data_IF_555766032981
#
_entry.id   IF_555766032981
#
_cell.length_a   1.000
_cell.length_b   1.000
_cell.length_c   1.000
_cell.angle_alpha   90.00
_cell.angle_beta   90.00
_cell.angle_gamma   90.00
#
_symmetry.space_group_name_H-M   'P 1'
#
loop_
_entity.id
_entity.type
_entity.pdbx_description
1 polymer ?
#
# COMPACT_ATOMS: atom_id res chain seq x y z
N UNK A 1 13.38 1.16 -15.23
CA UNK A 1 12.03 0.62 -15.06
C UNK A 1 12.81 -0.37 -14.00
N UNK A 2 12.06 -0.80 -12.61
CA UNK A 2 11.99 -1.90 -11.79
C UNK A 2 10.69 -2.25 -11.67
N UNK A 3 10.48 -3.84 -11.71
CA UNK A 3 9.46 -4.21 -11.20
C UNK A 3 8.18 -4.44 -12.12
N UNK A 4 8.39 -3.58 -13.49
CA UNK A 4 7.22 -3.21 -13.85
C UNK A 4 6.70 -4.47 -15.00
N UNK A 5 7.43 -5.70 -14.77
CA UNK A 5 6.60 -6.58 -15.43
C UNK A 5 5.77 -7.12 -14.64
N UNK A 6 3.73 -7.03 -14.69
CA UNK A 6 2.77 -7.34 -14.18
C UNK A 6 2.29 -9.06 -14.04
N UNK A 7 2.94 -9.15 -15.42
CA UNK A 7 2.77 -10.76 -15.02
C UNK A 7 3.54 -11.89 -14.02
N UNK A 8 4.63 -11.16 -13.75
CA UNK A 8 5.58 -11.82 -12.21
C UNK A 8 4.78 -12.02 -11.31
N UNK A 9 4.64 -12.27 -9.99
CA UNK A 9 4.50 -12.78 -8.76
C UNK A 9 5.88 -12.49 -8.30
N UNK A 10 5.67 -11.31 -7.26
CA UNK A 10 7.01 -10.37 -6.48
C UNK A 10 6.59 -10.83 -5.02
N UNK A 11 7.80 -11.01 -4.20
CA UNK A 11 7.58 -10.51 -2.86
C UNK A 11 8.71 -10.36 -1.98
N UNK A 12 8.58 -8.98 -1.62
CA UNK A 12 10.04 -8.32 -0.73
C UNK A 12 9.66 -7.79 0.56
N UNK A 13 10.73 -8.42 1.27
CA UNK A 13 10.38 -8.24 2.57
C UNK A 13 11.39 -6.76 2.80
N UNK A 14 10.85 -5.66 2.59
CA UNK A 14 11.09 -4.11 2.91
C UNK A 14 12.16 -4.16 3.74
N UNK A 15 12.06 -4.96 5.03
CA UNK A 15 13.21 -4.73 6.32
C UNK A 15 13.97 -5.05 5.65
N UNK A 16 14.61 -6.01 4.60
CA UNK A 16 15.49 -6.64 4.26
C UNK A 16 16.67 -5.60 2.91
N UNK A 17 15.44 -4.54 2.50
CA UNK A 17 15.88 -3.60 1.31
C UNK A 17 16.86 -2.50 2.64
N UNK A 18 17.93 -1.87 1.73
CA UNK A 18 18.45 -0.48 2.74
C UNK A 18 17.88 0.35 1.64
N UNK A 19 17.78 1.35 2.64
CA UNK A 19 17.27 2.78 2.15
C UNK A 19 18.05 3.69 1.28
N UNK A 20 17.71 4.10 0.01
CA UNK A 20 18.13 4.58 -1.22
C UNK A 20 17.91 5.86 -0.65
N UNK A 21 18.71 7.19 -1.36
CA UNK A 21 18.61 8.52 -1.31
C UNK A 21 17.84 8.97 -2.49
N UNK A 22 16.34 9.95 -2.15
CA UNK A 22 16.01 10.52 -3.14
C UNK A 22 16.40 11.96 -3.28
N UNK A 23 15.72 12.39 -4.64
CA UNK A 23 16.15 13.68 -4.52
C UNK A 23 16.02 15.18 -3.17
N UNK A 24 15.51 14.49 -2.48
CA UNK A 24 15.56 15.35 -1.29
C UNK A 24 16.56 14.22 -0.46
N UNK A 25 16.96 15.24 0.23
CA UNK A 25 18.50 14.92 1.49
C UNK A 25 17.96 14.78 2.75
N UNK A 26 16.97 14.87 3.27
CA UNK A 26 15.79 14.41 3.98
C UNK A 26 14.75 13.36 3.90
N UNK A 27 14.84 12.70 2.56
CA UNK A 27 13.76 11.55 2.43
C UNK A 27 14.98 10.81 1.90
N UNK A 28 14.10 9.29 2.37
CA UNK A 28 14.56 8.20 1.60
C UNK A 28 13.49 7.19 0.91
N UNK A 29 14.05 6.26 0.28
CA UNK A 29 12.91 4.99 -0.19
C UNK A 29 13.43 4.05 0.18
N UNK A 30 12.63 2.95 -0.25
CA UNK A 30 12.36 1.46 -0.55
C UNK A 30 11.51 1.74 -1.40
N UNK A 31 11.93 1.51 -3.06
CA UNK A 31 11.64 1.27 -3.86
C UNK A 31 10.83 -0.64 -4.16
N UNK A 32 9.52 -0.54 -4.57
CA UNK A 32 9.01 -1.54 -4.97
C UNK A 32 9.11 -2.01 -6.59
N UNK A 33 8.10 -0.97 -6.98
CA UNK A 33 7.64 -0.97 -8.10
C UNK A 33 8.19 1.07 -8.71
N UNK A 34 8.75 1.11 -9.94
CA UNK A 34 9.15 2.15 -10.26
C UNK A 34 9.24 2.25 -12.45
N UNK A 35 8.38 2.92 -12.60
CA UNK A 35 8.69 2.66 -14.07
C UNK A 35 9.91 3.77 -14.96
N UNK A 36 10.16 5.12 -14.21
CA UNK A 36 11.05 5.79 -14.30
C UNK A 36 11.72 6.81 -12.90
N UNK A 37 12.71 7.07 -13.41
CA UNK A 37 13.75 7.24 -11.70
C UNK A 37 13.07 8.19 -11.04
N UNK A 38 12.11 9.25 -11.43
CA UNK A 38 11.55 10.11 -10.78
C UNK A 38 10.10 10.44 -11.24
N UNK A 39 9.43 9.91 -12.05
CA UNK A 39 8.28 9.92 -12.85
C UNK A 39 7.59 8.75 -12.86
N UNK A 40 5.99 8.50 -13.22
CA UNK A 40 5.44 7.80 -13.83
C UNK A 40 4.85 6.64 -12.49
N UNK A 41 4.49 5.59 -13.03
CA UNK A 41 3.64 4.25 -11.93
C UNK A 41 4.58 4.01 -10.75
N UNK A 42 4.74 4.19 -9.85
CA UNK A 42 5.61 4.06 -8.66
C UNK A 42 5.01 3.38 -6.80
N UNK A 43 5.72 2.17 -6.78
CA UNK A 43 5.03 1.77 -5.56
C UNK A 43 6.25 1.82 -4.90
N UNK A 44 6.87 2.62 -3.63
CA UNK A 44 7.82 2.90 -2.44
C UNK A 44 7.16 2.38 -0.61
N UNK A 45 8.24 2.33 -0.42
CA UNK A 45 8.03 2.64 1.35
C UNK A 45 9.04 3.87 1.54
N UNK A 46 8.89 5.20 1.77
CA UNK A 46 9.25 6.36 1.67
C UNK A 46 9.77 6.69 3.54
N UNK A 47 10.60 7.18 3.54
CA UNK A 47 10.83 7.57 5.32
C UNK A 47 11.44 9.08 4.86
N UNK A 48 10.66 9.75 6.04
CA UNK A 48 10.84 11.08 6.06
C UNK A 48 11.53 11.47 7.40
N UNK A 49 12.80 12.41 6.97
CA UNK A 49 13.44 12.83 8.21
C UNK A 49 12.35 13.80 9.15
N UNK A 50 12.94 13.55 10.45
CA UNK A 50 12.53 14.87 10.99
C UNK A 50 12.75 16.28 10.63
N UNK A 51 11.99 16.83 10.22
CA UNK A 51 11.77 18.41 9.61
C UNK A 51 11.66 18.00 7.88
N UNK A 52 11.52 16.71 8.03
CA UNK A 52 11.52 16.77 6.04
C UNK A 52 10.51 17.16 5.51
N UNK A 53 10.77 18.26 4.43
CA UNK A 53 9.46 18.56 3.48
C UNK A 53 9.76 18.44 2.18
N UNK A 54 8.50 18.92 1.34
CA UNK A 54 8.58 19.38 0.09
C UNK A 54 7.99 20.46 -0.36
N UNK A 55 8.29 21.08 -1.62
CA UNK A 55 7.55 22.11 -1.67
C UNK A 55 5.73 21.52 -2.81
N UNK A 56 5.34 22.65 -2.57
CA UNK A 56 3.62 22.48 -3.24
C UNK A 56 4.50 21.37 -4.84
N UNK A 57 3.61 19.82 -4.56
CA UNK A 57 3.46 19.40 -6.27
C UNK A 57 2.61 18.43 -6.51
N UNK A 58 2.22 18.32 -7.77
CA UNK A 58 0.65 18.10 -8.08
C UNK A 58 0.92 16.29 -8.13
N UNK A 59 -0.02 15.30 -8.33
CA UNK A 59 -0.19 14.00 -8.07
C UNK A 59 -1.41 13.78 -9.98
N UNK A 60 -0.62 14.03 -11.25
CA UNK A 60 -1.32 13.98 -12.68
C UNK A 60 -2.01 12.88 -12.61
N UNK A 61 -2.13 11.34 -11.96
CA UNK A 61 -2.83 10.35 -11.68
C UNK A 61 -2.72 9.93 -10.67
N UNK A 62 -3.11 10.96 -9.18
CA UNK A 62 -3.64 10.52 -7.96
C UNK A 62 -1.91 9.60 -7.89
N UNK A 63 -2.12 9.85 -5.73
CA UNK A 63 -1.88 9.21 -4.75
C UNK A 63 -2.44 8.73 -3.91
N UNK A 64 -1.84 7.43 -3.60
CA UNK A 64 -2.49 6.69 -2.36
C UNK A 64 -1.01 6.59 -1.50
N UNK A 65 -1.40 6.52 0.53
CA UNK A 65 -0.81 6.32 1.21
C UNK A 65 -1.38 5.85 2.32
N UNK A 66 -0.70 4.92 2.68
CA UNK A 66 -0.60 4.38 4.36
C UNK A 66 -0.15 5.08 5.09
N UNK A 67 0.51 5.76 5.93
CA UNK A 67 1.21 5.81 7.39
C UNK A 67 1.35 4.76 8.27
N UNK A 68 2.94 4.49 7.81
CA UNK A 68 3.70 2.71 8.63
C UNK A 68 3.59 3.40 9.78
N UNK A 69 4.92 5.01 9.94
CA UNK A 69 5.26 5.16 11.63
C UNK A 69 5.21 6.89 11.45
N UNK A 70 5.22 7.17 12.19
CA UNK A 70 5.13 8.52 12.62
C UNK A 70 3.96 9.31 12.23
N UNK A 71 4.17 10.71 11.50
CA UNK A 71 3.01 11.23 11.71
C UNK A 71 3.76 12.66 10.30
N UNK A 72 2.95 12.21 9.19
CA UNK A 72 3.36 12.09 7.49
C UNK A 72 2.04 14.33 7.93
N UNK A 73 2.14 15.05 7.26
CA UNK A 73 1.31 16.41 7.42
C UNK A 73 1.18 17.11 5.78
N UNK A 74 0.10 17.48 5.90
CA UNK A 74 0.20 18.54 4.25
C UNK A 74 -0.50 19.92 4.95
N UNK A 75 -0.70 20.66 4.06
CA UNK A 75 -1.50 22.21 4.25
C UNK A 75 -2.80 21.51 4.96
N UNK A 76 -3.68 20.79 5.13
CA UNK A 76 -5.01 20.18 5.30
C UNK A 76 -5.07 19.15 6.43
N UNK A 77 -3.91 18.79 7.12
CA UNK A 77 -3.69 18.46 8.62
C UNK A 77 -2.40 17.18 8.54
N UNK A 78 -2.74 16.85 10.27
CA UNK A 78 -2.30 15.72 10.36
C UNK A 78 -2.17 14.76 10.55
N UNK A 79 -1.76 13.60 9.98
CA UNK A 79 -2.10 12.37 9.67
C UNK A 79 -0.85 11.03 10.39
N UNK A 80 -1.42 10.71 11.67
CA UNK A 80 -0.34 9.60 12.40
C UNK A 80 -0.65 8.32 11.61
N UNK A 81 0.38 7.68 12.09
CA UNK A 81 0.53 6.08 11.75
C UNK A 81 -0.73 5.17 11.96
N UNK A 82 -1.26 4.86 11.10
CA UNK A 82 -2.58 4.58 10.90
C UNK A 82 -3.53 4.69 9.89
N UNK A 83 -3.03 5.95 9.22
CA UNK A 83 -3.89 6.65 8.79
C UNK A 83 -4.07 6.43 6.87
N UNK A 84 -4.89 6.19 6.14
CA UNK A 84 -4.88 5.66 5.12
C UNK A 84 -5.51 7.12 4.43
N UNK A 85 -4.95 7.35 3.08
CA UNK A 85 -5.37 8.58 2.17
C UNK A 85 -5.35 8.14 0.89
N UNK A 86 -6.07 8.64 -0.10
CA UNK A 86 -6.28 9.02 -1.54
C UNK A 86 -6.32 10.33 -1.61
N UNK A 87 -5.32 10.68 -2.51
CA UNK A 87 -5.12 12.29 -3.21
C UNK A 87 -5.53 12.24 -4.58
N UNK A 88 -6.53 12.40 -5.21
CA UNK A 88 -7.47 12.34 -6.48
C UNK A 88 -6.32 12.61 -7.98
N UNK A 89 -6.57 12.20 -8.73
CA UNK A 89 -5.72 12.73 -10.31
C UNK A 89 -5.82 14.33 -10.17
N UNK A 90 -4.60 15.04 -10.37
CA UNK A 90 -5.10 16.72 -10.60
C UNK A 90 -4.51 17.14 -9.10
N UNK A 91 -5.01 16.22 -7.81
CA UNK A 91 -4.82 16.61 -6.44
C UNK A 91 -2.99 17.39 -6.36
N UNK A 92 -2.95 18.58 -5.49
CA UNK A 92 -1.65 19.17 -5.01
C UNK A 92 -1.97 19.14 -3.21
N UNK A 93 -0.39 18.72 -3.15
CA UNK A 93 0.00 19.38 -1.14
C UNK A 93 1.29 20.02 -1.33
N UNK A 94 1.55 20.41 -0.29
CA UNK A 94 2.95 20.53 0.62
C UNK A 94 3.31 19.94 1.43
N UNK A 95 3.93 17.91 0.98
CA UNK A 95 4.07 17.54 2.38
C UNK A 95 5.08 17.86 2.59
N UNK A 96 4.99 17.50 4.49
CA UNK A 96 6.26 17.54 5.30
C UNK A 96 5.93 16.24 6.84
N UNK A 97 7.09 16.42 7.28
CA UNK A 97 6.91 15.83 9.01
C UNK A 97 7.75 16.40 9.49
N UNK A 98 6.97 17.01 10.87
CA UNK A 98 7.99 17.54 11.61
C UNK A 98 9.18 16.73 12.65
N UNK A 99 8.28 15.66 13.21
CA UNK A 99 8.79 14.29 13.63
C UNK A 99 9.65 13.12 13.00
N UNK A 100 9.32 13.38 11.67
CA UNK A 100 9.71 11.92 10.89
C UNK A 100 8.53 10.62 10.75
N UNK A 101 8.02 10.10 9.72
CA UNK A 101 7.24 9.50 9.16
C UNK A 101 8.27 8.05 7.99
N UNK A 102 7.32 7.14 8.09
CA UNK A 102 7.83 6.04 7.47
C UNK A 102 5.85 6.00 6.88
N UNK A 103 5.97 6.32 5.09
CA UNK A 103 4.86 5.80 4.46
C UNK A 103 5.10 5.05 3.79
N UNK A 104 3.87 3.55 3.06
CA UNK A 104 3.98 2.89 1.75
C UNK A 104 3.20 4.28 0.68
N UNK A 105 3.15 4.26 -0.45
CA UNK A 105 3.23 5.65 -1.05
C UNK A 105 3.20 4.29 -2.66
N UNK A 106 2.01 5.17 -3.31
CA UNK A 106 1.46 4.24 -4.55
C UNK A 106 1.78 5.62 -5.73
N UNK A 107 2.11 5.92 -6.40
CA UNK A 107 1.50 7.41 -7.55
C UNK A 107 1.81 6.91 -8.57
N UNK A 108 0.55 8.06 -9.37
CA UNK A 108 0.15 7.67 -10.56
C UNK A 108 -0.51 6.39 -10.90
N UNK A 109 -1.03 5.93 -10.56
CA UNK A 109 -1.79 4.33 -10.51
C UNK A 109 -3.31 4.49 -10.48
N UNK A 110 -3.84 5.47 -10.83
CA UNK A 110 -4.93 5.63 -10.62
C UNK A 110 -6.45 5.99 -11.88
N UNK A 111 -7.07 4.93 -11.91
CA UNK A 111 -8.33 5.76 -12.95
C UNK A 111 -8.54 6.71 -12.89
N UNK A 112 -8.61 8.15 -14.00
CA UNK A 112 -8.51 9.47 -14.40
C UNK A 112 -10.01 9.28 -13.49
N UNK A 113 -11.03 8.72 -13.48
CA UNK A 113 -12.51 9.00 -13.27
C UNK A 113 -12.50 8.83 -11.52
N UNK A 114 -12.06 8.08 -11.41
CA UNK A 114 -11.44 8.01 -9.64
C UNK A 114 -11.06 9.40 -8.98
N UNK A 115 -12.41 9.66 -8.72
CA UNK A 115 -11.72 11.42 -7.78
C UNK A 115 -12.35 11.70 -6.57
N UNK A 116 -12.19 10.32 -5.81
CA UNK A 116 -12.72 10.04 -4.76
C UNK A 116 -11.40 10.28 -3.59
N UNK A 117 -11.58 11.97 -2.62
CA UNK A 117 -10.13 12.01 -1.62
C UNK A 117 -10.87 11.18 -0.31
N UNK A 118 -9.98 10.35 -0.22
CA UNK A 118 -10.05 9.94 1.02
C UNK A 118 -9.48 10.02 1.94
N UNK A 119 -9.82 9.70 3.76
CA UNK A 119 -9.12 10.09 4.58
C UNK A 119 -9.51 8.99 5.76
N UNK A 120 -9.01 7.94 6.23
CA UNK A 120 -9.28 7.23 6.78
C UNK A 120 -8.77 7.00 8.47
N UNK A 121 -8.37 7.00 9.13
CA UNK A 121 -7.91 6.83 10.58
C UNK A 121 -8.32 5.24 11.18
N UNK A 122 -7.49 4.37 10.47
CA UNK A 122 -7.48 2.61 10.81
C UNK A 122 -7.43 2.63 12.39
N UNK A 123 -6.99 3.20 13.31
CA UNK A 123 -6.99 3.27 14.52
C UNK A 123 -8.07 3.41 15.26
N UNK A 124 -9.56 3.81 14.44
CA UNK A 124 -10.79 4.28 14.69
C UNK A 124 -11.83 3.31 14.41
N UNK A 125 -11.65 3.66 12.97
CA UNK A 125 -12.32 2.83 11.86
C UNK A 125 -12.68 1.44 12.71
N UNK A 126 -14.18 1.45 12.19
CA UNK A 126 -14.99 -0.31 12.28
C UNK A 126 -14.43 -1.18 11.52
N UNK A 127 -14.57 -2.33 12.33
CA UNK A 127 -13.89 -3.55 11.48
C UNK A 127 -15.25 -4.20 11.09
N UNK A 128 -15.40 -4.83 9.86
CA UNK A 128 -16.59 -5.39 9.84
C UNK A 128 -16.45 -6.81 9.78
N UNK A 129 -17.29 -7.66 9.97
CA UNK A 129 -17.52 -9.44 9.98
C UNK A 129 -16.90 -9.56 8.85
N UNK A 130 -15.59 -10.04 8.44
CA UNK A 130 -15.74 -10.70 6.89
C UNK A 130 -16.12 -12.24 6.53
N UNK A 131 -15.33 -13.11 5.06
CA UNK A 131 -15.24 -13.88 5.05
C UNK A 131 -14.75 -14.93 6.40
N UNK A 132 -15.21 -16.16 6.59
CA UNK A 132 -14.39 -16.77 8.01
C UNK A 132 -14.74 -16.30 9.04
N UNK A 133 -13.52 -16.66 9.51
CA UNK A 133 -12.62 -15.78 11.04
C UNK A 133 -12.26 -14.01 10.81
N UNK A 134 -12.25 -14.13 9.44
CA UNK A 134 -11.41 -12.73 8.86
C UNK A 134 -12.45 -11.35 9.46
N UNK A 135 -11.31 -10.43 9.53
CA UNK A 135 -12.34 -9.02 10.15
C UNK A 135 -12.22 -8.11 8.73
N UNK A 136 -12.81 -7.38 8.34
CA UNK A 136 -12.55 -6.31 7.02
C UNK A 136 -12.90 -5.05 7.21
N UNK A 137 -11.62 -3.71 7.43
CA UNK A 137 -12.03 -2.31 6.81
C UNK A 137 -12.02 -2.05 5.74
N UNK A 138 -12.84 -1.72 5.46
CA UNK A 138 -13.01 -0.82 3.21
C UNK A 138 -12.36 -0.09 3.51
N UNK A 139 -11.47 0.62 2.96
CA UNK A 139 -10.95 1.77 2.71
C UNK A 139 -11.01 2.77 1.93
N UNK A 140 -11.61 1.92 0.18
CA UNK A 140 -11.93 2.70 -1.11
C UNK A 140 -12.09 1.58 -1.82
N UNK A 141 -13.07 1.93 -2.60
CA UNK A 141 -13.65 0.64 -4.05
C UNK A 141 -13.96 1.75 -4.78
N UNK A 142 -13.21 1.50 -6.00
CA UNK A 142 -13.72 2.11 -7.29
C UNK A 142 -13.75 0.94 -8.64
N UNK A 143 -14.76 0.72 -9.15
CA UNK A 143 -15.18 0.00 -9.75
C UNK A 143 -14.70 -1.76 -9.73
N UNK A 144 -13.67 -2.35 -10.34
CA UNK A 144 -12.78 -3.76 -9.78
C UNK A 144 -11.66 -3.37 -8.66
N UNK A 145 -11.30 -2.35 -8.45
CA UNK A 145 -10.29 -1.85 -7.54
C UNK A 145 -11.16 -1.97 -6.00
N UNK A 146 -10.35 -2.88 -5.05
CA UNK A 146 -11.13 -2.91 -4.04
C UNK A 146 -9.50 -2.41 -2.51
N UNK A 147 -9.69 -1.46 -2.08
CA UNK A 147 -8.65 -1.51 -1.20
C UNK A 147 -9.11 -1.78 0.51
N UNK A 148 -8.54 -2.37 1.29
CA UNK A 148 -9.06 -2.76 2.55
C UNK A 148 -8.13 -2.95 3.13
N UNK A 149 -8.02 -3.20 4.92
CA UNK A 149 -7.22 -3.94 6.00
C UNK A 149 -8.04 -5.04 6.08
N UNK A 150 -7.04 -5.90 6.08
CA UNK A 150 -7.78 -7.34 6.90
C UNK A 150 -7.07 -7.99 8.02
N UNK A 151 -7.63 -8.55 9.04
CA UNK A 151 -6.93 -8.86 10.17
C UNK A 151 -7.69 -10.83 10.13
N UNK A 152 -6.33 -11.31 10.48
CA UNK A 152 -6.71 -12.58 10.38
C UNK A 152 -6.26 -13.18 12.31
N UNK A 153 -7.47 -13.78 12.45
CA UNK A 153 -7.09 -14.68 13.70
C UNK A 153 -5.82 -15.63 13.75
N UNK A 154 -5.67 -16.11 14.72
CA UNK A 154 -4.52 -16.93 14.99
C UNK A 154 -5.30 -18.16 14.27
N UNK A 155 -4.47 -19.47 13.30
CA UNK A 155 -4.92 -20.01 12.44
C UNK A 155 -5.74 -20.17 11.72
N UNK A 156 -6.51 -18.86 11.57
CA UNK A 156 -7.50 -18.56 10.04
C UNK A 156 -6.56 -19.35 9.15
N UNK A 157 -7.33 -20.11 8.04
CA UNK A 157 -7.23 -21.06 6.74
C UNK A 157 -7.86 -20.40 5.92
N UNK A 158 -8.04 -19.35 4.47
CA UNK A 158 -8.51 -18.90 3.91
C UNK A 158 -8.64 -20.18 2.58
N UNK A 159 -9.66 -20.52 1.52
CA UNK A 159 -10.19 -21.25 0.59
C UNK A 159 -8.96 -20.72 -0.53
N UNK A 160 -8.69 -21.81 -1.45
CA UNK A 160 -8.05 -21.06 -2.63
C UNK A 160 -8.82 -20.13 -3.34
N UNK A 161 -8.07 -19.39 -3.77
CA UNK A 161 -8.92 -18.28 -4.82
C UNK A 161 -8.17 -17.92 -5.77
N UNK A 162 -9.27 -16.93 -6.81
CA UNK A 162 -8.25 -15.97 -7.62
C UNK A 162 -8.62 -14.54 -7.29
N UNK A 163 -8.19 -13.84 -7.92
CA UNK A 163 -8.07 -12.23 -8.03
C UNK A 163 -8.18 -12.04 -9.58
N UNK A 164 -8.99 -11.34 -10.08
CA UNK A 164 -9.10 -10.56 -11.02
C UNK A 164 -8.53 -9.58 -11.27
N UNK A 165 -7.76 -8.82 -11.82
CA UNK A 165 -6.63 -7.88 -11.81
C UNK A 165 -6.07 -7.79 -10.87
N UNK A 166 -5.53 -9.00 -10.44
CA UNK A 166 -4.45 -9.17 -9.36
C UNK A 166 -4.66 -8.72 -7.94
N UNK A 167 -3.50 -8.90 -6.79
CA UNK A 167 -3.52 -8.75 -5.62
C UNK A 167 -2.03 -8.03 -5.60
N UNK A 168 -2.55 -6.89 -4.82
CA UNK A 168 -0.96 -6.69 -4.17
C UNK A 168 -1.06 -6.17 -2.15
N UNK A 169 -0.12 -7.10 -1.49
CA UNK A 169 -0.55 -7.13 -0.34
C UNK A 169 0.64 -6.23 0.47
N UNK A 170 0.36 -5.51 1.71
CA UNK A 170 1.49 -5.17 2.15
C UNK A 170 0.91 -5.63 3.74
N UNK A 171 2.35 -6.53 4.50
CA UNK A 171 1.58 -7.29 6.04
C UNK A 171 2.32 -6.28 7.00
N UNK A 172 1.48 -5.49 7.53
CA UNK A 172 1.39 -4.52 8.48
C UNK A 172 1.54 -5.18 9.93
N UNK A 173 1.42 -6.96 10.19
CA UNK A 173 1.66 -7.01 11.87
C UNK A 173 1.46 -8.76 11.44
N UNK A 174 2.02 -9.42 12.59
CA UNK A 174 2.39 -11.01 11.95
C UNK A 174 3.11 -11.63 10.71
N UNK A 175 2.65 -12.76 10.51
CA UNK A 175 3.27 -13.36 9.52
C UNK A 175 2.40 -13.99 8.34
N UNK A 176 2.09 -13.42 7.38
CA UNK A 176 1.28 -14.20 6.06
C UNK A 176 1.97 -15.23 5.58
N UNK A 177 1.16 -16.12 4.96
CA UNK A 177 1.30 -17.01 4.77
C UNK A 177 0.57 -17.49 3.72
N UNK A 178 1.19 -18.80 2.43
CA UNK A 178 0.52 -18.88 1.30
C UNK A 178 1.03 -20.52 0.75
N UNK A 179 0.84 -20.74 -0.29
CA UNK A 179 1.76 -22.17 -0.98
C UNK A 179 3.02 -21.73 -1.31
N UNK A 180 3.27 -20.65 -1.91
CA UNK A 180 4.06 -19.65 -2.28
C UNK A 180 5.39 -19.45 -1.28
N UNK A 181 4.91 -19.44 -0.16
CA UNK A 181 6.21 -18.88 1.41
C UNK A 181 5.53 -18.21 2.37
N UNK A 182 6.10 -17.47 3.37
CA UNK A 182 6.28 -17.09 4.39
C UNK A 182 6.29 -15.20 4.37
N UNK A 183 5.81 -14.42 4.76
CA UNK A 183 5.88 -13.02 4.51
C UNK A 183 5.49 -12.24 5.96
N UNK A 184 6.72 -12.20 6.53
CA UNK A 184 6.33 -11.29 7.83
C UNK A 184 6.19 -9.98 7.77
N UNK A 185 6.05 -9.23 8.82
CA UNK A 185 5.81 -7.58 9.05
C UNK A 185 7.11 -7.05 7.86
N UNK A 186 6.29 -6.57 6.98
CA UNK A 186 6.96 -5.34 6.29
C UNK A 186 7.10 -5.80 4.54
N UNK A 187 6.71 -7.12 4.26
CA UNK A 187 6.89 -8.02 3.00
C UNK A 187 6.10 -7.10 2.22
N UNK A 188 5.90 -6.81 1.29
CA UNK A 188 5.18 -6.76 0.22
C UNK A 188 4.89 -7.53 -0.92
N UNK A 189 4.29 -7.56 -1.35
CA UNK A 189 3.47 -8.90 -2.33
C UNK A 189 2.84 -8.32 -3.55
N UNK A 190 3.32 -8.63 -4.62
CA UNK A 190 2.21 -8.38 -6.47
C UNK A 190 1.82 -10.19 -6.85
N UNK A 191 0.54 -10.28 -6.55
CA UNK A 191 0.35 -11.57 -7.53
C UNK A 191 -0.26 -10.96 -8.76
N UNK A 192 -0.30 -11.12 -9.74
CA UNK A 192 -0.58 -10.93 -10.71
C UNK A 192 -1.85 -11.21 -11.06
N UNK A 193 -2.78 -10.72 -12.17
CA UNK A 193 -4.16 -11.05 -12.97
C UNK A 193 -4.49 -12.55 -12.25
N UNK A 194 -5.38 -13.47 -12.43
CA UNK A 194 -6.23 -14.31 -12.10
C UNK A 194 -4.94 -15.53 -11.62
N UNK A 195 -4.20 -14.71 -10.89
CA UNK A 195 -3.28 -15.75 -9.65
C UNK A 195 -3.77 -16.41 -8.69
N UNK A 196 -3.99 -17.52 -8.37
CA UNK A 196 -4.42 -18.21 -7.11
C UNK A 196 -3.29 -18.54 -6.61
N UNK A 197 -3.81 -18.56 -5.06
CA UNK A 197 -3.29 -18.82 -3.53
C UNK A 197 -4.35 -19.26 -2.50
N UNK A 198 -3.47 -19.85 -1.61
CA UNK A 198 -4.28 -20.48 -0.55
C UNK A 198 -3.73 -20.23 1.02
N UNK A 199 -3.81 -18.81 1.34
CA UNK A 199 -3.89 -18.40 2.22
C UNK A 199 -3.97 -18.81 3.45
N UNK A 200 -2.88 -18.50 4.70
CA UNK A 200 -3.31 -18.55 5.91
C UNK A 200 -2.46 -17.93 6.97
N UNK A 201 -2.69 -18.44 7.95
CA UNK A 201 -1.37 -17.47 9.06
C UNK A 201 -1.65 -18.25 10.65
N UNK A 202 -0.80 -18.57 11.43
CA UNK A 202 -0.23 -19.37 12.30
C UNK A 202 -0.23 -18.32 13.49
N UNK A 203 -0.40 -17.00 12.99
CA UNK A 203 -0.68 -15.95 14.52
C UNK A 203 -1.50 -14.94 13.91
N UNK A 204 -1.82 -14.20 14.71
CA UNK A 204 -2.87 -12.82 14.61
C UNK A 204 -2.15 -11.82 13.27
N UNK A 205 -2.38 -11.67 12.25
CA UNK A 205 -1.99 -11.14 11.11
C UNK A 205 -2.57 -9.80 10.42
N UNK A 206 -2.27 -8.87 10.32
CA UNK A 206 -2.83 -7.66 9.53
C UNK A 206 -2.39 -7.05 8.31
N UNK A 207 -3.05 -7.57 7.06
CA UNK A 207 -2.55 -7.20 6.08
C UNK A 207 -3.40 -5.84 5.26
N UNK A 208 -2.75 -4.77 5.09
CA UNK A 208 -3.32 -4.02 3.65
C UNK A 208 -3.33 -4.88 2.66
N UNK A 209 -4.56 -4.64 1.83
CA UNK A 209 -5.00 -5.41 0.50
C UNK A 209 -5.24 -4.76 -0.58
N UNK A 210 -4.97 -4.98 -1.65
CA UNK A 210 -4.94 -4.15 -2.60
C UNK A 210 -5.47 -5.28 -4.22
N UNK A 211 -6.83 -4.90 -4.47
CA UNK A 211 -7.54 -5.89 -5.49
C UNK A 211 -8.39 -5.51 -6.92
N UNK A 212 -7.86 -6.09 -7.67
CA UNK A 212 -8.56 -5.82 -9.39
C UNK A 212 -7.90 -4.51 -9.70
N UNK A 213 -6.89 -3.84 -9.93
CA UNK A 213 -6.04 -2.48 -10.21
C UNK A 213 -5.36 -2.75 -11.14
N UNK A 214 -4.43 -4.26 -11.36
CA UNK A 214 -3.13 -4.74 -12.13
C UNK A 214 -3.80 -4.71 -13.60
N UNK A 215 -3.19 -4.59 -14.24
CA UNK A 215 -3.26 -4.29 -16.02
C UNK A 215 -3.80 -5.95 -16.21
N UNK A 216 -5.07 -6.15 -17.20
CA UNK A 216 -5.46 -7.25 -17.38
C UNK A 216 -4.90 -7.49 -18.97
N UNK A 217 -4.37 -8.14 -19.56
CA UNK A 217 -4.09 -8.21 -20.80
C UNK A 217 -5.16 -8.69 -21.13
N UNK A 218 -5.66 -8.17 -22.56
CA UNK A 218 -6.77 -8.30 -23.29
C UNK A 218 -6.49 -9.13 -24.64
#
# INVERSE_FOLDING_TARGET
MLNMNFDERLAINTQKQEWQPSPSATVWRKPLEREAKESGHTTSVVRYEPGASFKQHSHPYGEEILVLEGVFSDEHGDYPAGTYLRNPPGSKHSPFSKEGCVILVKLNQFDKRDLAKVRVNTNTAEWLQGQGGLEVMPLHNFEHEHVALVKWPVGEVFKPHKHFGGEEIFVLSGTFKDEHGKYPKGTWIRSPHMSQHHPYVDEETVIWVKTGHLPVAL
#
